data_IF_589169853462
#
_entry.id   IF_589169853462
#
_cell.length_a   1.000
_cell.length_b   1.000
_cell.length_c   1.000
_cell.angle_alpha   90.00
_cell.angle_beta   90.00
_cell.angle_gamma   90.00
#
_symmetry.space_group_name_H-M   'P 1'
#
loop_
_entity.id
_entity.type
_entity.pdbx_description
1 polymer ?
#
# COMPACT_ATOMS: atom_id res chain seq x y z
N UNK A 1 -17.86 55.49 -40.79
CA UNK A 1 -16.83 55.45 -39.69
C UNK A 1 -16.64 53.82 -39.37
N UNK A 2 -16.17 52.88 -39.80
CA UNK A 2 -16.11 51.40 -39.80
C UNK A 2 -15.78 51.03 -38.32
N UNK A 3 -16.46 50.28 -37.38
CA UNK A 3 -15.86 50.11 -35.97
C UNK A 3 -15.38 48.06 -36.37
N UNK A 4 -14.36 48.51 -36.21
CA UNK A 4 -13.60 46.57 -36.03
C UNK A 4 -13.29 45.89 -34.51
N UNK A 5 -15.13 45.17 -33.88
CA UNK A 5 -14.41 44.80 -32.65
C UNK A 5 -13.37 43.30 -33.16
N UNK A 6 -12.23 43.87 -32.22
CA UNK A 6 -11.31 42.62 -31.91
C UNK A 6 -11.82 41.80 -30.17
N UNK A 7 -12.71 40.59 -30.91
CA UNK A 7 -12.53 39.53 -29.93
C UNK A 7 -11.38 38.98 -29.51
N UNK A 8 -10.69 38.72 -28.23
CA UNK A 8 -9.69 38.54 -27.66
C UNK A 8 -10.54 36.75 -27.17
N UNK A 9 -10.58 36.02 -27.81
CA UNK A 9 -10.88 34.94 -27.28
C UNK A 9 -10.32 34.39 -25.94
N UNK A 10 -10.54 34.38 -24.70
CA UNK A 10 -10.04 34.30 -23.63
C UNK A 10 -9.44 32.22 -23.60
N UNK A 11 -8.14 32.26 -24.26
CA UNK A 11 -7.63 30.68 -23.78
C UNK A 11 -7.92 30.35 -22.67
N UNK A 12 -9.22 30.39 -21.75
CA UNK A 12 -8.97 29.66 -20.47
C UNK A 12 -8.10 28.37 -20.40
N UNK A 13 -6.96 28.04 -20.27
CA UNK A 13 -5.93 27.23 -19.96
C UNK A 13 -6.24 26.47 -18.77
N UNK A 14 -7.31 25.89 -18.46
CA UNK A 14 -7.71 25.74 -17.43
C UNK A 14 -6.99 24.18 -17.18
N UNK A 15 -5.83 24.82 -16.23
CA UNK A 15 -4.44 24.05 -15.73
C UNK A 15 -5.04 22.82 -14.54
N UNK A 16 -5.52 22.12 -15.28
CA UNK A 16 -6.35 21.00 -14.62
C UNK A 16 -4.88 19.90 -13.92
N UNK A 17 -4.77 20.10 -12.64
CA UNK A 17 -3.83 20.08 -11.36
C UNK A 17 -4.27 18.56 -11.43
N UNK A 18 -3.29 17.86 -12.22
CA UNK A 18 -3.47 15.96 -12.13
C UNK A 18 -3.23 15.86 -10.82
N UNK A 19 -4.02 15.77 -9.90
CA UNK A 19 -3.89 15.63 -8.40
C UNK A 19 -3.41 14.10 -8.65
N UNK A 20 -2.48 13.51 -8.25
CA UNK A 20 -1.69 11.75 -8.13
C UNK A 20 -3.18 11.70 -7.24
N UNK A 21 -4.05 11.22 -7.44
CA UNK A 21 -5.34 10.48 -6.72
C UNK A 21 -4.38 8.78 -6.07
N UNK A 22 -3.98 8.76 -4.94
CA UNK A 22 -3.70 7.76 -4.43
C UNK A 22 -4.88 6.74 -4.88
N UNK A 23 -3.79 5.42 -5.35
CA UNK A 23 -4.95 4.55 -6.46
C UNK A 23 -4.34 2.96 -5.47
N UNK A 24 -5.15 2.44 -4.94
CA UNK A 24 -4.18 1.01 -4.36
C UNK A 24 -4.88 -0.13 -5.93
N UNK A 25 -3.60 -0.70 -6.27
CA UNK A 25 -3.42 -2.18 -7.59
C UNK A 25 -4.61 -2.67 -6.88
N UNK A 26 -5.04 -3.00 -5.56
CA UNK A 26 -5.62 -4.43 -5.43
C UNK A 26 -6.62 -4.76 -6.42
N UNK A 27 -7.53 -5.98 -6.52
CA UNK A 27 -8.14 -5.80 -7.43
C UNK A 27 -8.82 -7.16 -6.73
N UNK A 28 -9.71 -7.81 -7.00
CA UNK A 28 -10.29 -9.31 -6.82
C UNK A 28 -10.80 -10.10 -8.35
N UNK A 29 -10.04 -11.52 -8.11
CA UNK A 29 -9.68 -11.87 -8.82
C UNK A 29 -10.23 -13.32 -8.47
N UNK A 30 -11.41 -14.26 -8.74
CA UNK A 30 -12.13 -15.22 -8.19
C UNK A 30 -11.82 -15.19 -6.93
N UNK A 31 -12.34 -13.78 -6.27
CA UNK A 31 -12.68 -14.38 -4.84
C UNK A 31 -11.07 -13.44 -3.97
N UNK A 32 -10.17 -13.57 -4.70
CA UNK A 32 -8.70 -13.46 -4.00
C UNK A 32 -8.64 -12.16 -4.41
N UNK A 33 -8.04 -11.31 -3.26
CA UNK A 33 -7.74 -10.07 -3.32
C UNK A 33 -5.71 -10.44 -4.02
N UNK A 34 -5.76 -9.49 -4.61
CA UNK A 34 -4.43 -9.71 -5.91
C UNK A 34 -3.67 -8.02 -5.96
N UNK A 35 -2.86 -8.18 -6.13
CA UNK A 35 -2.33 -6.98 -6.62
C UNK A 35 -1.77 -6.40 -5.25
N UNK A 36 -2.00 -6.68 -4.10
CA UNK A 36 -1.61 -6.11 -2.56
C UNK A 36 -0.27 -5.93 -2.41
N UNK A 37 0.15 -4.82 -2.03
CA UNK A 37 1.45 -4.08 -2.34
C UNK A 37 1.75 -3.60 -0.78
N UNK A 38 2.79 -4.62 -0.25
CA UNK A 38 3.23 -4.20 1.12
C UNK A 38 5.10 -3.57 0.47
N UNK A 39 4.69 -2.09 1.36
CA UNK A 39 6.08 -1.52 0.98
C UNK A 39 7.32 -1.36 2.14
N UNK A 40 8.66 -1.66 2.11
CA UNK A 40 8.70 -1.30 2.78
C UNK A 40 9.85 -0.04 3.17
N UNK A 41 9.87 1.10 3.75
CA UNK A 41 10.18 2.29 3.66
C UNK A 41 12.00 2.38 3.95
N UNK A 42 12.53 3.47 3.25
CA UNK A 42 13.53 3.79 3.10
C UNK A 42 14.39 3.96 4.08
N UNK A 43 13.83 4.35 5.00
CA UNK A 43 14.42 4.66 6.97
C UNK A 43 14.27 3.47 7.54
N UNK A 44 13.77 1.96 6.80
CA UNK A 44 14.00 1.24 7.94
C UNK A 44 15.23 0.46 7.42
N UNK A 45 15.83 -0.09 8.44
CA UNK A 45 17.38 -0.40 8.36
C UNK A 45 17.29 -1.84 7.54
N UNK A 46 17.80 -2.67 6.85
CA UNK A 46 18.11 -3.40 6.42
C UNK A 46 18.08 -4.52 7.12
N UNK A 47 17.23 -5.21 7.45
CA UNK A 47 17.05 -6.66 8.10
C UNK A 47 15.65 -7.75 7.51
N UNK A 48 16.68 -8.50 6.24
CA UNK A 48 16.21 -9.46 5.59
C UNK A 48 14.56 -10.41 6.41
N UNK A 49 15.07 -10.60 7.79
CA UNK A 49 13.46 -11.19 8.46
C UNK A 49 12.00 -10.37 8.39
N UNK A 50 11.98 -8.98 7.80
CA UNK A 50 10.95 -8.43 7.97
C UNK A 50 10.54 -9.01 6.76
N UNK A 51 11.31 -9.56 5.81
CA UNK A 51 10.71 -10.05 4.42
C UNK A 51 10.24 -11.32 5.25
N UNK A 52 10.51 -11.79 5.41
CA UNK A 52 10.17 -13.79 5.90
C UNK A 52 8.62 -13.52 6.99
N UNK A 53 8.90 -12.40 7.94
CA UNK A 53 8.04 -12.15 8.74
C UNK A 53 6.81 -11.87 7.99
N UNK A 54 6.68 -10.86 7.15
CA UNK A 54 5.61 -10.38 5.92
C UNK A 54 4.77 -11.42 5.59
N UNK A 55 5.80 -12.38 4.58
CA UNK A 55 5.55 -13.43 4.49
C UNK A 55 4.64 -14.55 5.09
N UNK A 56 4.96 -14.89 6.24
CA UNK A 56 4.75 -15.44 7.50
C UNK A 56 2.91 -15.04 7.32
N UNK A 57 3.11 -13.64 8.20
CA UNK A 57 2.45 -12.73 8.57
C UNK A 57 0.79 -13.07 7.36
N UNK A 58 0.98 -12.64 6.25
CA UNK A 58 0.32 -12.78 5.80
C UNK A 58 -0.67 -13.91 4.90
N UNK A 59 0.09 -15.15 4.93
CA UNK A 59 -0.15 -16.39 4.90
C UNK A 59 -0.97 -16.85 5.44
N UNK A 60 -0.80 -16.58 6.99
CA UNK A 60 -1.84 -16.75 8.26
C UNK A 60 -2.87 -15.60 8.04
N UNK A 61 -2.55 -14.68 7.78
CA UNK A 61 -3.86 -13.93 7.39
C UNK A 61 -4.94 -14.34 6.66
N UNK A 62 -4.42 -14.80 5.44
CA UNK A 62 -5.51 -15.36 4.45
C UNK A 62 -6.16 -16.81 4.73
N UNK A 63 -5.85 -17.29 5.36
CA UNK A 63 -6.96 -18.44 5.73
C UNK A 63 -8.15 -17.63 7.20
N UNK A 64 -7.67 -16.96 7.83
CA UNK A 64 -8.01 -16.44 8.50
C UNK A 64 -9.69 -15.23 8.01
N UNK A 65 -9.18 -14.67 7.29
CA UNK A 65 -10.00 -13.61 6.14
C UNK A 65 -10.89 -14.82 5.36
N UNK A 66 -10.16 -15.91 5.02
CA UNK A 66 -11.09 -16.86 3.73
C UNK A 66 -12.45 -17.17 5.10
N UNK A 67 -12.17 -17.95 6.60
CA UNK A 67 -13.03 -18.14 7.11
C UNK A 67 -14.14 -16.85 7.77
N UNK A 68 -13.69 -16.00 8.26
CA UNK A 68 -14.35 -14.72 8.59
C UNK A 68 -15.21 -14.20 7.66
N UNK A 69 -15.17 -14.06 6.55
CA UNK A 69 -15.64 -13.49 5.36
C UNK A 69 -16.91 -15.07 4.67
N UNK A 70 -16.94 -15.91 5.53
CA UNK A 70 -17.58 -17.15 4.95
C UNK A 70 -17.26 -17.62 3.83
N UNK A 71 -16.03 -17.86 3.87
CA UNK A 71 -15.39 -18.66 2.68
C UNK A 71 -15.22 -17.47 1.11
N UNK A 72 -15.32 -16.12 1.39
CA UNK A 72 -15.58 -15.31 0.32
C UNK A 72 -14.79 -14.66 -0.41
N UNK A 73 -13.57 -14.27 0.50
CA UNK A 73 -12.56 -13.67 0.73
C UNK A 73 -10.64 -14.34 0.84
N UNK A 74 -10.46 -14.27 0.18
CA UNK A 74 -8.45 -14.62 0.15
C UNK A 74 -7.66 -13.43 -0.71
N UNK A 75 -6.54 -13.75 0.22
CA UNK A 75 -5.02 -12.60 -0.43
C UNK A 75 -4.71 -13.89 -1.14
N UNK A 76 -4.46 -13.79 -2.55
CA UNK A 76 -3.98 -14.59 -3.77
C UNK A 76 -2.70 -14.32 -4.28
N UNK A 77 -2.49 -13.22 -4.38
CA UNK A 77 -0.84 -12.52 -4.66
C UNK A 77 -0.75 -10.85 -3.80
N UNK A 78 0.51 -10.99 -3.39
CA UNK A 78 0.62 -9.86 -2.84
C UNK A 78 2.50 -9.75 -2.90
N UNK A 79 2.62 -8.61 -3.53
CA UNK A 79 4.20 -7.96 -3.31
C UNK A 79 4.60 -7.51 -2.71
N UNK A 80 6.15 -8.19 -1.94
CA UNK A 80 6.42 -7.38 -1.50
C UNK A 80 7.25 -6.25 -1.71
N UNK A 81 7.70 -4.74 -1.76
CA UNK A 81 8.58 -3.71 -2.47
C UNK A 81 9.37 -3.38 -1.39
N UNK A 82 10.73 -3.73 -1.72
CA UNK A 82 12.02 -3.92 -1.01
C UNK A 82 12.60 -2.21 -1.53
N UNK A 83 13.06 -1.48 -0.33
CA UNK A 83 13.81 -0.30 -0.50
C UNK A 83 14.91 -0.27 -1.27
N UNK A 84 15.36 0.57 -2.78
CA UNK A 84 16.74 0.68 -2.96
C UNK A 84 17.86 0.75 -1.83
N UNK A 85 17.56 1.20 -0.73
CA UNK A 85 18.08 1.38 0.34
C UNK A 85 18.76 0.00 0.44
N UNK A 86 18.30 -1.14 0.41
CA UNK A 86 18.94 -2.49 0.84
C UNK A 86 19.10 -2.99 0.01
N UNK A 87 20.70 -3.94 0.02
CA UNK A 87 21.60 -4.65 -1.01
C UNK A 87 20.45 -5.18 -1.78
N UNK A 88 20.98 -5.58 -3.24
CA UNK A 88 19.65 -6.22 -4.40
C UNK A 88 20.38 -7.37 -4.20
N UNK A 89 19.35 -8.59 -4.32
CA UNK A 89 19.73 -9.61 -4.14
C UNK A 89 18.82 -10.28 -5.44
N UNK A 90 19.51 -11.56 -5.97
CA UNK A 90 18.75 -12.43 -7.33
C UNK A 90 17.75 -12.69 -7.65
N UNK A 91 17.06 -12.86 -6.18
CA UNK A 91 15.70 -12.94 -5.98
C UNK A 91 14.60 -12.24 -6.00
N UNK A 92 15.40 -10.96 -5.92
CA UNK A 92 14.62 -9.55 -6.34
C UNK A 92 14.15 -9.39 -7.64
N UNK A 93 13.12 -8.58 -7.95
CA UNK A 93 12.51 -8.24 -9.25
C UNK A 93 11.99 -6.83 -9.30
N UNK A 94 12.48 -6.44 -10.53
CA UNK A 94 12.03 -4.61 -10.83
C UNK A 94 10.49 -4.50 -10.53
N UNK A 95 10.21 -3.66 -9.74
CA UNK A 95 8.48 -2.98 -9.26
C UNK A 95 7.92 -2.87 -10.91
N UNK A 96 7.44 -2.71 -11.17
CA UNK A 96 6.71 -2.22 -12.13
C UNK A 96 5.90 -0.83 -12.13
N UNK A 97 4.79 -1.41 -11.08
CA UNK A 97 3.75 -0.14 -10.67
C UNK A 97 3.47 0.00 -9.40
N UNK A 98 3.94 -0.97 -8.70
CA UNK A 98 4.57 -0.97 -7.45
C UNK A 98 5.23 0.68 -6.64
N UNK A 99 4.45 1.31 -5.78
CA UNK A 99 5.56 2.40 -5.08
C UNK A 99 5.33 2.27 -3.40
N UNK A 100 5.63 2.88 -2.79
CA UNK A 100 5.94 2.84 -1.43
C UNK A 100 4.68 4.28 -0.91
N UNK A 101 4.35 4.96 -2.01
CA UNK A 101 2.99 5.75 -2.34
C UNK A 101 1.98 5.04 -2.20
N UNK A 102 1.42 4.29 -3.43
CA UNK A 102 0.54 3.27 -3.92
C UNK A 102 -0.01 2.00 -2.75
N UNK A 103 1.30 1.55 -2.12
CA UNK A 103 1.29 0.49 -0.77
C UNK A 103 0.25 0.40 -0.20
N UNK A 104 -0.93 -0.57 0.29
CA UNK A 104 -2.09 -0.79 0.82
C UNK A 104 -1.27 -0.65 2.10
N UNK A 105 -0.28 -1.67 2.06
CA UNK A 105 0.61 -1.61 3.20
C UNK A 105 1.63 -1.11 3.81
N UNK A 106 2.41 -0.34 4.49
CA UNK A 106 3.41 0.36 4.84
C UNK A 106 4.23 0.47 6.26
N UNK A 107 5.17 -0.51 5.99
CA UNK A 107 6.30 -1.06 7.10
C UNK A 107 7.00 0.40 6.73
N UNK A 108 7.23 1.22 8.29
CA UNK A 108 7.88 2.47 8.12
C UNK A 108 8.16 2.90 9.76
N UNK A 109 8.90 3.82 9.79
CA UNK A 109 9.19 4.36 10.93
C UNK A 109 7.97 5.48 11.56
N UNK A 110 7.89 4.83 13.01
CA UNK A 110 6.67 6.36 12.72
C UNK A 110 5.70 5.71 13.80
N UNK A 111 5.79 4.69 14.97
CA UNK A 111 4.29 4.91 16.06
C UNK A 111 5.07 4.41 17.54
N UNK A 112 4.56 5.41 18.48
CA UNK A 112 5.12 5.77 19.40
C UNK A 112 4.77 4.36 20.60
N UNK A 113 3.93 3.80 20.06
CA UNK A 113 2.99 2.77 20.65
C UNK A 113 3.83 1.35 20.14
N UNK A 114 4.46 1.01 18.85
CA UNK A 114 4.69 0.11 17.85
C UNK A 114 3.43 -0.80 17.60
N UNK A 115 2.13 -0.34 18.09
CA UNK A 115 1.19 -1.24 17.26
C UNK A 115 0.72 -0.63 15.52
N UNK A 116 0.48 -1.84 14.84
CA UNK A 116 -0.43 -1.34 13.75
C UNK A 116 -1.80 -0.25 13.61
N UNK A 117 -1.79 -0.10 12.40
CA UNK A 117 -2.89 1.20 12.82
C UNK A 117 -3.33 1.34 11.30
N UNK A 118 -4.12 1.33 10.75
CA UNK A 118 -5.04 2.67 9.54
C UNK A 118 -4.85 3.82 9.13
N UNK A 119 -4.61 3.98 8.65
CA UNK A 119 -4.40 5.46 8.19
C UNK A 119 -5.45 5.68 7.35
N UNK A 120 -6.81 6.28 7.98
CA UNK A 120 -8.24 6.47 7.77
C UNK A 120 -8.37 7.95 7.30
N UNK A 121 -8.28 9.13 6.17
CA UNK A 121 -8.31 10.15 5.96
C UNK A 121 -9.67 10.59 5.26
N UNK A 122 -10.01 9.59 5.39
CA UNK A 122 -11.62 9.72 4.76
C UNK A 122 -12.95 9.54 5.93
N UNK A 123 -13.91 9.46 4.90
CA UNK A 123 -15.20 9.67 6.35
C UNK A 123 -15.08 7.83 6.05
N UNK A 124 -16.40 7.56 7.02
CA UNK A 124 -17.03 6.43 7.55
C UNK A 124 -17.79 5.44 6.03
N UNK A 125 -17.04 4.60 5.51
CA UNK A 125 -17.61 3.74 4.29
C UNK A 125 -16.70 3.61 3.48
N UNK A 126 -15.59 5.22 3.52
CA UNK A 126 -14.00 5.22 2.54
C UNK A 126 -13.02 4.70 2.84
N UNK A 127 -12.65 3.93 1.77
CA UNK A 127 -11.07 3.00 1.70
C UNK A 127 -10.41 3.50 2.63
N UNK A 128 -9.51 2.75 3.89
CA UNK A 128 -8.15 3.90 4.27
C UNK A 128 -7.44 3.69 3.24
N UNK A 129 -6.12 4.82 3.66
CA UNK A 129 -5.49 5.19 2.37
C UNK A 129 -4.03 4.27 2.86
N UNK A 130 -3.78 3.25 4.14
CA UNK A 130 -2.91 2.44 3.97
C UNK A 130 -3.18 1.72 5.33
N UNK A 131 -2.44 0.89 5.54
CA UNK A 131 -1.96 0.25 6.57
C UNK A 131 -0.91 0.55 7.01
N UNK A 132 -0.34 0.73 8.44
CA UNK A 132 1.04 0.97 8.54
C UNK A 132 1.39 -0.03 10.28
N UNK A 133 2.48 -0.46 9.82
CA UNK A 133 3.32 -1.51 10.44
C UNK A 133 4.47 -0.52 11.21
N UNK A 134 5.34 -0.72 12.54
CA UNK A 134 6.14 -0.73 12.40
C UNK A 134 7.58 -1.91 12.32
N UNK A 135 8.68 -1.66 12.34
CA UNK A 135 9.45 -3.26 12.28
C UNK A 135 9.32 -4.24 13.35
N UNK A 136 9.72 -3.65 14.45
CA UNK A 136 9.36 -4.10 15.64
C UNK A 136 7.69 -4.94 15.57
N UNK A 137 6.84 -3.93 15.16
CA UNK A 137 5.56 -4.78 15.07
C UNK A 137 6.15 -6.49 14.30
N UNK A 138 6.11 -6.11 12.82
CA UNK A 138 6.64 -7.16 12.07
C UNK A 138 7.69 -8.57 12.56
N UNK A 139 8.43 -7.88 13.28
CA UNK A 139 9.41 -8.91 14.02
C UNK A 139 9.28 -9.33 15.36
N UNK A 140 7.93 -9.18 16.28
CA UNK A 140 7.55 -9.60 17.56
C UNK A 140 6.60 -11.02 17.08
N UNK A 141 7.09 -11.86 17.11
CA UNK A 141 6.96 -13.31 16.95
C UNK A 141 6.20 -13.82 18.32
N UNK A 142 5.56 -12.96 19.40
CA UNK A 142 5.09 -13.21 20.04
C UNK A 142 3.57 -12.74 20.57
N UNK A 143 3.15 -12.38 19.15
CA UNK A 143 2.28 -11.50 19.37
C UNK A 143 1.17 -12.90 18.56
N UNK A 144 1.47 -13.30 17.94
CA UNK A 144 0.68 -14.74 17.26
C UNK A 144 0.14 -15.85 18.22
N UNK A 145 0.06 -15.69 19.85
CA UNK A 145 -0.18 -16.80 20.14
C UNK A 145 -1.27 -16.46 20.96
N UNK A 146 -1.76 -15.27 20.94
CA UNK A 146 -3.09 -14.94 21.87
C UNK A 146 -4.39 -14.79 21.31
N UNK A 147 -4.27 -15.72 19.96
CA UNK A 147 -6.22 -15.04 20.08
C UNK A 147 -6.23 -16.71 19.53
#
# INVERSE_FOLDING_TARGET
MNKRMAYILPALLTLTIFHPTWASLVKIEENGYTDVVVAISRDVSENTEIISQLKQMFSDASPYLYNATRKRAYLKRISILVPDTWSDKKEYQNANLETFENADFRVDMGNPYNNPYTRQLGHCGEPASYCHLTPDYVLDTHNDRQT
#
